data_IF_170249675344
#
_entry.id   IF_170249675344
#
_cell.length_a   1.000
_cell.length_b   1.000
_cell.length_c   1.000
_cell.angle_alpha   90.00
_cell.angle_beta   90.00
_cell.angle_gamma   90.00
#
_symmetry.space_group_name_H-M   'P 1'
#
loop_
_entity.id
_entity.type
_entity.pdbx_description
1 polymer ?
#
# COMPACT_ATOMS: atom_id res chain seq x y z
N UNK A 1 -1.95 -2.29 -11.52
CA UNK A 1 -1.35 -3.35 -12.28
C UNK A 1 -0.07 -3.32 -11.32
N UNK A 2 1.28 -4.64 -12.11
CA UNK A 2 2.36 -4.97 -10.47
C UNK A 2 3.19 -4.57 -11.87
N UNK A 3 4.79 -4.19 -11.39
CA UNK A 3 5.51 -4.25 -12.15
C UNK A 3 6.89 -4.82 -11.38
N UNK A 4 7.26 -6.12 -11.48
CA UNK A 4 8.15 -6.67 -10.57
C UNK A 4 9.21 -7.24 -11.30
N UNK A 5 10.75 -7.21 -11.00
CA UNK A 5 11.53 -8.14 -11.30
C UNK A 5 11.50 -9.20 -10.84
N UNK A 6 11.68 -9.96 -11.81
CA UNK A 6 12.02 -11.66 -12.12
C UNK A 6 11.74 -12.38 -10.21
N UNK A 7 12.87 -11.99 -9.47
CA UNK A 7 13.15 -12.71 -8.01
C UNK A 7 11.06 -12.68 -7.99
N UNK A 8 10.30 -11.77 -7.68
CA UNK A 8 9.26 -11.28 -6.99
C UNK A 8 8.07 -11.73 -8.03
N UNK A 9 8.59 -12.67 -9.16
CA UNK A 9 7.16 -13.41 -9.58
C UNK A 9 6.78 -14.22 -8.76
N UNK A 10 7.52 -15.06 -8.27
CA UNK A 10 6.91 -16.49 -7.55
C UNK A 10 6.80 -16.19 -6.34
N UNK A 11 7.72 -15.00 -5.20
CA UNK A 11 7.15 -15.03 -4.20
C UNK A 11 5.35 -13.95 -4.40
N UNK A 12 5.50 -13.70 -4.79
CA UNK A 12 3.91 -12.92 -4.97
C UNK A 12 2.78 -13.61 -5.70
N UNK A 13 3.10 -14.57 -5.66
CA UNK A 13 1.95 -15.02 -6.58
C UNK A 13 0.72 -15.83 -6.26
N UNK A 14 0.73 -15.71 -4.87
CA UNK A 14 -0.67 -15.49 -3.89
C UNK A 14 -1.74 -14.14 -4.15
N UNK A 15 -0.50 -12.94 -3.97
CA UNK A 15 -1.16 -11.79 -4.55
C UNK A 15 -1.30 -11.89 -6.07
N UNK A 16 -0.74 -12.67 -6.79
CA UNK A 16 -1.03 -12.19 -8.37
C UNK A 16 -2.49 -13.63 -8.91
N UNK A 17 -2.41 -14.38 -8.03
CA UNK A 17 -3.60 -15.34 -8.50
C UNK A 17 -5.02 -14.68 -7.65
N UNK A 18 -5.10 -13.95 -7.14
CA UNK A 18 -6.41 -13.20 -6.13
C UNK A 18 -6.63 -11.87 -6.68
N UNK A 19 -5.60 -11.78 -7.95
CA UNK A 19 -6.32 -10.07 -8.34
C UNK A 19 -6.40 -10.31 -9.95
N UNK A 20 -7.02 -9.72 -10.49
CA UNK A 20 -7.45 -9.60 -12.14
C UNK A 20 -6.15 -8.77 -12.53
N UNK A 21 -5.57 -8.04 -12.07
CA UNK A 21 -4.83 -6.64 -12.61
C UNK A 21 -3.45 -7.28 -13.40
N UNK A 22 -2.92 -7.14 -14.18
CA UNK A 22 -1.93 -7.46 -15.23
C UNK A 22 -0.45 -7.12 -14.29
N UNK A 23 0.29 -8.12 -14.98
CA UNK A 23 1.81 -8.18 -14.01
C UNK A 23 3.15 -8.26 -15.25
N UNK A 24 3.88 -7.14 -14.89
CA UNK A 24 4.76 -6.86 -15.57
C UNK A 24 6.18 -6.98 -15.13
N UNK A 25 6.55 -8.21 -15.63
CA UNK A 25 8.09 -8.46 -15.27
C UNK A 25 9.02 -7.82 -15.88
N UNK A 26 9.95 -6.64 -15.39
CA UNK A 26 10.93 -6.30 -15.67
C UNK A 26 12.18 -5.92 -15.33
N UNK A 27 12.99 -5.79 -16.08
CA UNK A 27 14.60 -5.65 -15.90
C UNK A 27 14.61 -4.18 -14.93
N UNK A 28 15.59 -4.13 -14.19
CA UNK A 28 15.88 -3.10 -13.25
C UNK A 28 15.96 -1.85 -13.76
N UNK A 29 16.65 -1.79 -15.13
CA UNK A 29 16.81 -1.18 -15.96
C UNK A 29 15.51 -0.40 -16.35
N UNK A 30 15.00 -0.81 -16.88
CA UNK A 30 13.66 -0.63 -17.52
C UNK A 30 12.68 0.11 -16.42
N UNK A 31 12.99 -0.57 -15.05
CA UNK A 31 11.99 -0.10 -13.83
C UNK A 31 12.37 1.16 -13.60
N UNK A 32 13.89 1.80 -13.21
CA UNK A 32 14.01 2.79 -13.41
C UNK A 32 13.48 4.18 -14.60
N UNK A 33 13.68 3.03 -15.78
CA UNK A 33 13.07 4.23 -16.82
C UNK A 33 12.02 4.79 -16.49
N UNK A 34 10.67 3.70 -16.06
CA UNK A 34 9.58 3.84 -16.05
C UNK A 34 9.09 4.54 -14.90
N UNK A 35 9.75 4.62 -13.74
CA UNK A 35 9.59 5.52 -12.77
C UNK A 35 10.60 6.58 -12.49
N UNK A 36 11.65 6.87 -12.97
CA UNK A 36 12.50 7.80 -12.59
C UNK A 36 13.36 7.59 -11.80
N UNK A 37 13.33 6.87 -11.03
CA UNK A 37 14.29 6.72 -9.92
C UNK A 37 14.63 4.83 -9.62
N UNK A 38 15.62 4.81 -9.12
CA UNK A 38 16.12 3.27 -8.84
C UNK A 38 15.13 2.24 -7.87
N UNK A 39 14.48 1.39 -8.50
CA UNK A 39 13.84 0.66 -7.57
C UNK A 39 14.12 0.02 -6.25
N UNK A 40 14.53 0.61 -5.38
CA UNK A 40 15.08 -1.10 -4.17
C UNK A 40 14.91 -1.53 -3.88
N UNK A 41 13.71 -2.28 -3.73
CA UNK A 41 13.23 -3.45 -3.82
C UNK A 41 12.47 -4.33 -5.27
N UNK A 42 12.61 -4.01 -6.11
CA UNK A 42 12.15 -4.57 -7.43
C UNK A 42 11.02 -5.08 -7.49
N UNK A 43 9.82 -4.57 -6.74
CA UNK A 43 7.96 -4.78 -6.89
C UNK A 43 7.71 -3.49 -6.40
N UNK A 44 7.19 -3.15 -7.42
CA UNK A 44 5.85 -1.83 -7.53
C UNK A 44 4.82 -2.06 -7.79
N UNK A 45 3.26 -1.56 -7.25
CA UNK A 45 2.23 -1.86 -7.59
C UNK A 45 1.66 -0.47 -7.65
N UNK A 46 0.39 -0.20 -8.81
CA UNK A 46 -0.10 0.75 -9.21
C UNK A 46 -1.72 0.44 -8.81
N UNK A 47 -1.99 1.33 -8.17
CA UNK A 47 -3.15 1.44 -7.10
C UNK A 47 -4.29 2.45 -7.14
N UNK A 48 -5.64 2.57 -7.42
CA UNK A 48 -6.34 3.65 -7.38
C UNK A 48 -7.01 3.98 -6.00
N UNK A 49 -6.50 5.11 -5.43
CA UNK A 49 -6.93 5.83 -4.73
C UNK A 49 -8.35 5.60 -4.10
N UNK A 50 -8.73 5.33 -3.03
CA UNK A 50 -10.70 5.10 -2.89
C UNK A 50 -10.02 6.61 -2.63
N UNK A 51 -12.12 7.20 -3.02
CA UNK A 51 -12.43 8.31 -2.33
C UNK A 51 -12.65 8.63 -0.72
N UNK A 52 -12.16 9.49 -0.41
CA UNK A 52 -12.02 9.66 1.59
C UNK A 52 -13.48 9.19 1.93
N UNK A 53 -13.63 8.43 2.74
CA UNK A 53 -15.55 8.28 3.59
C UNK A 53 -15.43 9.66 4.11
N UNK A 54 -16.63 9.78 4.59
CA UNK A 54 -17.00 10.90 5.52
C UNK A 54 -17.41 10.36 6.89
N UNK A 55 -16.98 11.31 7.91
CA UNK A 55 -16.64 10.67 9.39
C UNK A 55 -18.28 10.23 10.00
N UNK A 56 -18.86 10.59 9.19
CA UNK A 56 -20.71 9.60 9.39
C UNK A 56 -20.12 8.20 9.03
N UNK A 57 -20.16 8.09 7.36
CA UNK A 57 -19.66 6.77 7.17
C UNK A 57 -19.10 5.93 8.04
N UNK A 58 -17.56 6.58 8.35
CA UNK A 58 -17.04 6.04 8.97
C UNK A 58 -17.17 5.16 10.25
N UNK A 59 -17.74 5.88 11.28
CA UNK A 59 -18.54 5.73 12.70
C UNK A 59 -19.67 5.08 12.42
N UNK A 60 -20.86 5.06 11.68
CA UNK A 60 -21.10 4.06 11.52
C UNK A 60 -20.91 2.65 11.95
N UNK A 61 -20.06 1.88 11.68
CA UNK A 61 -19.46 0.81 11.75
C UNK A 61 -18.20 0.42 13.04
N UNK A 62 -17.36 1.88 13.19
CA UNK A 62 -16.48 1.49 13.76
C UNK A 62 -16.64 1.23 15.22
N UNK A 63 -16.27 0.61 15.88
CA UNK A 63 -15.83 1.04 17.46
C UNK A 63 -14.49 1.18 18.38
N UNK A 64 -13.79 1.24 17.52
CA UNK A 64 -12.30 2.00 18.08
C UNK A 64 -11.92 2.96 16.85
N UNK A 65 -11.71 4.18 17.78
CA UNK A 65 -10.91 5.27 16.57
C UNK A 65 -9.71 5.80 17.24
N UNK A 66 -8.64 5.78 16.44
CA UNK A 66 -7.52 6.53 16.58
C UNK A 66 -7.82 8.11 15.74
N UNK A 67 -7.76 9.52 16.50
CA UNK A 67 -7.83 10.40 16.33
C UNK A 67 -6.18 10.96 16.44
N UNK A 68 -5.66 11.16 15.19
CA UNK A 68 -4.64 11.82 15.26
C UNK A 68 -4.53 13.76 15.10
N UNK A 69 -4.38 14.30 16.30
CA UNK A 69 -4.65 15.80 16.48
C UNK A 69 -3.11 16.24 16.10
N UNK A 70 -2.76 16.92 15.74
CA UNK A 70 -1.85 17.76 16.03
C UNK A 70 -0.39 16.92 15.06
N UNK A 71 -0.34 15.92 14.16
CA UNK A 71 0.51 15.08 13.72
C UNK A 71 0.90 15.24 12.69
N UNK A 72 2.63 15.78 12.24
CA UNK A 72 3.04 16.86 11.42
C UNK A 72 4.57 15.72 10.94
N UNK A 73 4.37 14.95 11.58
CA UNK A 73 5.94 14.01 11.42
C UNK A 73 5.51 12.65 10.50
N UNK A 74 5.52 12.36 9.01
CA UNK A 74 5.46 11.79 8.26
C UNK A 74 6.05 9.94 8.97
N UNK A 75 7.10 9.76 9.68
CA UNK A 75 7.64 8.46 10.19
C UNK A 75 6.68 8.27 11.26
N UNK A 76 6.10 9.68 12.14
CA UNK A 76 5.02 9.07 13.26
C UNK A 76 3.86 8.47 12.71
N UNK A 77 3.07 8.97 11.42
CA UNK A 77 2.34 8.33 11.17
C UNK A 77 1.83 7.04 10.81
N UNK A 78 3.34 6.42 9.61
CA UNK A 78 3.54 5.35 9.79
C UNK A 78 3.77 3.87 10.79
N UNK A 79 4.11 4.78 12.02
CA UNK A 79 4.38 3.73 13.75
C UNK A 79 3.02 3.76 13.94
N UNK A 80 1.90 5.06 13.94
CA UNK A 80 0.40 4.58 14.27
C UNK A 80 -0.32 4.04 13.37
N UNK A 81 0.01 3.87 12.15
CA UNK A 81 -1.10 3.21 11.85
C UNK A 81 -0.73 1.53 11.83
N UNK A 82 0.35 1.60 11.65
CA UNK A 82 1.28 0.21 12.28
C UNK A 82 0.61 -0.89 13.70
N UNK A 83 0.96 0.25 14.96
CA UNK A 83 0.54 0.13 16.15
C UNK A 83 -1.59 0.07 16.28
N UNK A 84 -2.35 0.76 15.22
CA UNK A 84 -3.53 0.78 15.38
C UNK A 84 -3.78 -0.65 14.67
N UNK A 85 -3.52 -0.97 13.98
CA UNK A 85 -4.07 -2.38 13.35
C UNK A 85 -3.54 -3.41 14.08
N UNK A 86 -2.08 -3.17 14.68
CA UNK A 86 -1.59 -4.46 15.92
C UNK A 86 -3.06 -4.04 17.20
N UNK A 87 -3.16 -3.14 17.65
CA UNK A 87 -4.26 -2.80 18.66
C UNK A 87 -6.08 -3.55 17.83
N UNK A 88 -6.25 -3.57 16.68
CA UNK A 88 -7.50 -4.19 16.69
C UNK A 88 -8.23 -2.69 16.56
N UNK A 89 -7.90 -1.52 15.69
CA UNK A 89 -8.53 -0.20 15.91
C UNK A 89 -9.46 -0.42 14.24
N UNK A 90 -10.62 0.11 13.89
CA UNK A 90 -10.58 0.68 13.28
C UNK A 90 -11.43 1.48 12.09
N UNK A 91 -11.18 2.93 12.91
CA UNK A 91 -11.16 4.01 12.03
C UNK A 91 -9.65 4.80 12.70
#
# INVERSE_FOLDING_TARGET
>A
SMLLSAKWVDVMRDVIDELPAPVYAVSPELAEQVTGYHVHRGALASMQRKPLPTATELLQTARRVVVMESVNDHTNIGAIFRSAAALGMDA
#
